data_IF_117834929818
#
_entry.id   IF_117834929818
#
_cell.length_a   1.000
_cell.length_b   1.000
_cell.length_c   1.000
_cell.angle_alpha   90.00
_cell.angle_beta   90.00
_cell.angle_gamma   90.00
#
_symmetry.space_group_name_H-M   'P 1'
#
loop_
_entity.id
_entity.type
_entity.pdbx_description
1 polymer ?
#
# COMPACT_ATOMS: atom_id res chain seq x y z
N UNK A 1 -21.97 5.91 -31.91
CA UNK A 1 -22.60 6.32 -30.89
C UNK A 1 -21.02 6.37 -29.81
N UNK A 2 -20.92 7.42 -28.66
CA UNK A 2 -19.84 8.17 -27.93
C UNK A 2 -20.07 7.32 -26.67
N UNK A 3 -19.88 6.01 -26.58
CA UNK A 3 -20.52 4.88 -25.63
C UNK A 3 -20.05 5.57 -24.07
N UNK A 4 -18.55 5.89 -24.09
CA UNK A 4 -17.69 6.68 -22.85
C UNK A 4 -17.38 7.98 -22.95
N UNK A 5 -17.93 8.89 -24.04
CA UNK A 5 -18.39 10.27 -23.88
C UNK A 5 -19.30 11.25 -24.47
N UNK A 6 -19.19 12.09 -23.81
CA UNK A 6 -20.27 13.21 -24.78
C UNK A 6 -19.91 13.47 -26.17
N UNK A 7 -20.90 14.39 -26.85
CA UNK A 7 -21.13 14.35 -28.22
C UNK A 7 -19.73 15.30 -28.31
N UNK A 8 -19.38 16.41 -27.64
CA UNK A 8 -18.37 17.40 -27.71
C UNK A 8 -17.52 17.17 -26.50
N UNK A 9 -15.75 17.36 -26.41
CA UNK A 9 -15.21 17.05 -25.33
C UNK A 9 -14.54 18.22 -24.63
N UNK A 10 -14.65 19.39 -26.15
CA UNK A 10 -13.97 20.66 -26.48
C UNK A 10 -13.08 21.06 -24.71
N UNK A 11 -14.07 21.61 -24.16
CA UNK A 11 -14.14 22.34 -22.74
C UNK A 11 -13.62 21.47 -21.56
N UNK A 12 -13.88 20.00 -21.51
CA UNK A 12 -13.33 19.07 -20.88
C UNK A 12 -12.48 19.05 -21.06
N UNK A 13 -11.77 18.84 -22.47
CA UNK A 13 -10.11 18.56 -23.04
C UNK A 13 -9.60 20.27 -22.27
N UNK A 14 -9.89 20.85 -22.22
CA UNK A 14 -8.83 22.26 -21.95
C UNK A 14 -8.58 22.06 -20.58
N UNK A 15 -10.05 21.63 -19.72
CA UNK A 15 -9.98 21.91 -18.33
C UNK A 15 -9.09 20.58 -18.11
N UNK A 16 -9.19 19.51 -18.79
CA UNK A 16 -8.09 17.99 -18.26
C UNK A 16 -6.51 18.64 -18.53
N UNK A 17 -6.10 19.21 -19.55
CA UNK A 17 -5.01 19.72 -19.69
C UNK A 17 -4.47 20.77 -18.54
N UNK A 18 -5.61 21.46 -18.43
CA UNK A 18 -4.94 22.38 -17.02
C UNK A 18 -4.33 21.32 -16.12
N UNK A 19 -5.48 20.45 -15.41
CA UNK A 19 -5.36 19.11 -14.69
C UNK A 19 -4.04 18.55 -14.87
N UNK A 20 -3.84 18.21 -16.05
CA UNK A 20 -2.34 17.14 -16.29
C UNK A 20 -0.98 18.31 -16.07
N UNK A 21 -1.10 19.67 -16.11
CA UNK A 21 -0.23 20.45 -16.27
C UNK A 21 0.31 20.74 -14.37
N UNK A 22 -0.59 20.49 -13.61
CA UNK A 22 -0.40 20.90 -11.88
C UNK A 22 -0.51 19.53 -11.32
N UNK A 23 -1.22 17.87 -11.57
CA UNK A 23 -1.07 16.78 -11.25
C UNK A 23 -0.08 16.91 -11.04
N UNK A 24 0.23 15.82 -9.69
CA UNK A 24 2.12 15.49 -9.20
C UNK A 24 1.66 13.75 -9.45
N UNK A 25 2.74 13.08 -9.37
CA UNK A 25 2.96 11.69 -9.27
C UNK A 25 2.26 11.34 -7.85
N UNK A 26 1.72 10.09 -8.00
CA UNK A 26 1.53 9.44 -6.74
C UNK A 26 2.44 8.74 -6.08
N UNK A 27 2.52 9.27 -4.37
CA UNK A 27 3.65 8.91 -4.05
C UNK A 27 3.60 7.71 -3.22
N UNK A 28 4.31 6.47 -3.24
CA UNK A 28 4.22 5.24 -2.62
C UNK A 28 4.13 5.55 -1.19
N UNK A 29 2.77 5.32 -0.71
CA UNK A 29 1.99 5.28 1.32
C UNK A 29 2.22 3.83 1.51
N UNK A 30 1.76 2.81 0.86
CA UNK A 30 1.42 1.83 1.56
C UNK A 30 2.37 0.57 1.04
N UNK A 31 2.40 -0.45 1.90
CA UNK A 31 3.48 -1.95 1.89
C UNK A 31 2.47 -2.88 1.34
N UNK A 32 2.97 -3.81 0.09
CA UNK A 32 1.88 -5.18 0.31
C UNK A 32 2.13 -6.01 1.33
N UNK A 33 1.54 -6.45 2.21
CA UNK A 33 2.10 -7.94 3.34
C UNK A 33 2.82 -8.40 2.65
N UNK A 34 2.71 -9.53 1.28
CA UNK A 34 2.46 -10.64 0.81
C UNK A 34 4.07 -10.09 0.15
N UNK A 35 3.64 -9.31 -0.87
CA UNK A 35 5.17 -9.13 -2.17
C UNK A 35 6.53 -7.94 -1.12
N UNK A 36 5.54 -7.14 -0.11
CA UNK A 36 6.82 -6.34 0.47
C UNK A 36 7.00 -5.19 -0.24
N UNK A 37 6.89 -5.30 -1.42
CA UNK A 37 6.27 -3.82 -2.51
C UNK A 37 5.42 -2.57 -1.96
N UNK A 38 6.15 -1.45 -2.07
CA UNK A 38 5.30 -0.20 -1.94
C UNK A 38 4.50 -0.01 -3.15
N UNK A 39 3.88 0.56 -2.84
CA UNK A 39 2.53 0.83 -3.71
C UNK A 39 1.39 2.48 -3.29
N UNK A 40 1.26 3.34 -4.45
CA UNK A 40 0.54 4.53 -3.88
C UNK A 40 -0.55 3.78 -3.42
N UNK A 41 -1.37 4.07 -2.22
CA UNK A 41 -3.06 3.98 -2.00
C UNK A 41 -3.78 4.85 -2.64
N UNK A 42 -5.17 4.49 -2.26
CA UNK A 42 -6.00 5.34 -3.20
C UNK A 42 -6.00 6.91 -2.95
N UNK A 43 -5.72 6.37 -1.59
CA UNK A 43 -5.62 8.16 -0.69
C UNK A 43 -4.41 8.92 -1.43
N UNK A 44 -3.36 8.24 -1.87
CA UNK A 44 -2.52 9.29 -2.07
C UNK A 44 -2.91 9.63 -3.71
N UNK A 45 -3.22 8.38 -4.19
CA UNK A 45 -3.84 8.78 -5.60
C UNK A 45 -5.19 10.41 -5.35
N UNK A 46 -6.25 10.35 -4.84
CA UNK A 46 -6.63 11.21 -3.97
C UNK A 46 -6.13 12.55 -4.10
N UNK A 47 -5.08 12.01 -3.14
CA UNK A 47 -4.37 14.03 -2.58
C UNK A 47 -3.52 14.21 -4.03
N UNK A 48 -3.13 13.40 -4.77
CA UNK A 48 -2.02 14.00 -6.16
C UNK A 48 -3.52 14.33 -7.12
N UNK A 49 -4.46 14.42 -6.82
CA UNK A 49 -5.30 14.98 -8.05
C UNK A 49 -6.79 16.01 -7.87
N UNK A 50 -7.38 15.86 -6.29
CA UNK A 50 -8.65 16.10 -5.82
C UNK A 50 -8.59 17.61 -6.01
N UNK A 51 -7.46 18.55 -5.50
CA UNK A 51 -7.28 19.86 -6.04
C UNK A 51 -7.38 20.15 -7.40
N UNK A 52 -6.53 19.38 -8.04
CA UNK A 52 -6.46 19.90 -9.52
C UNK A 52 -7.51 19.85 -10.02
N UNK A 53 -8.32 18.73 -10.29
CA UNK A 53 -9.59 18.36 -10.31
C UNK A 53 -10.99 19.33 -10.14
N UNK A 54 -10.68 19.65 -9.08
CA UNK A 54 -12.07 20.64 -8.43
C UNK A 54 -11.94 22.18 -9.11
N UNK A 55 -10.37 22.65 -8.91
CA UNK A 55 -9.95 23.95 -9.50
C UNK A 55 -10.51 24.29 -10.62
N UNK A 56 -10.10 23.23 -11.67
CA UNK A 56 -10.40 23.33 -13.01
C UNK A 56 -12.38 22.43 -13.42
N UNK A 57 -12.87 22.53 -12.31
CA UNK A 57 -14.18 22.17 -12.55
C UNK A 57 -14.89 21.17 -13.28
N UNK A 58 -13.60 19.79 -12.46
CA UNK A 58 -13.76 18.79 -13.07
C UNK A 58 -14.49 17.46 -11.81
N UNK A 59 -15.71 17.15 -12.35
CA UNK A 59 -16.45 16.45 -11.04
C UNK A 59 -16.05 14.62 -11.40
N UNK A 60 -15.32 14.45 -10.77
CA UNK A 60 -14.77 12.86 -10.46
C UNK A 60 -16.06 11.93 -10.06
N UNK A 61 -16.39 10.72 -10.64
CA UNK A 61 -17.15 10.24 -9.88
C UNK A 61 -16.57 8.75 -10.53
N UNK A 62 -16.74 7.95 -9.32
CA UNK A 62 -16.60 6.04 -9.54
C UNK A 62 -17.43 5.30 -8.99
N UNK A 63 -18.31 4.55 -9.67
CA UNK A 63 -19.03 3.29 -9.36
C UNK A 63 -19.15 2.02 -9.68
N UNK A 64 -19.68 0.97 -8.98
CA UNK A 64 -19.57 -0.02 -9.50
C UNK A 64 -20.89 -0.12 -10.49
N UNK A 65 -20.52 -1.17 -11.34
CA UNK A 65 -21.72 -1.73 -12.53
C UNK A 65 -21.62 -2.77 -12.62
N UNK A 66 -22.48 -3.80 -13.27
CA UNK A 66 -22.80 -5.27 -13.60
C UNK A 66 -22.04 -5.45 -14.54
N UNK A 67 -20.85 -6.74 -14.67
CA UNK A 67 -20.28 -7.06 -16.17
C UNK A 67 -20.66 -8.92 -15.72
N UNK A 68 -20.57 -8.88 -17.39
CA UNK A 68 -20.93 -10.60 -17.92
C UNK A 68 -19.63 -11.45 -17.36
N UNK A 69 -18.54 -10.69 -17.32
CA UNK A 69 -17.72 -11.75 -16.68
C UNK A 69 -17.72 -12.17 -15.75
N UNK A 70 -17.69 -13.85 -14.59
CA UNK A 70 -17.75 -14.12 -13.90
C UNK A 70 -16.99 -13.76 -13.28
N UNK A 71 -17.32 -13.85 -11.58
CA UNK A 71 -16.74 -13.64 -10.71
C UNK A 71 -15.57 -12.22 -10.65
N UNK A 72 -16.03 -11.43 -11.34
CA UNK A 72 -15.49 -9.53 -11.71
C UNK A 72 -16.84 -8.88 -11.35
N UNK A 73 -15.86 -7.30 -11.31
CA UNK A 73 -16.65 -6.18 -10.65
C UNK A 73 -16.48 -5.53 -12.15
N UNK A 74 -17.22 -4.49 -12.48
CA UNK A 74 -17.34 -3.66 -13.16
C UNK A 74 -17.20 -2.54 -12.61
N UNK A 75 -16.10 -1.25 -12.77
CA UNK A 75 -16.20 0.17 -12.41
C UNK A 75 -15.87 1.09 -13.55
N UNK A 76 -17.17 1.80 -13.41
CA UNK A 76 -17.18 3.16 -14.02
C UNK A 76 -16.39 4.21 -13.52
N UNK A 77 -15.22 4.96 -14.38
CA UNK A 77 -14.91 6.01 -13.56
C UNK A 77 -15.28 7.02 -15.06
N UNK A 78 -15.57 8.38 -14.46
CA UNK A 78 -16.30 9.59 -14.97
C UNK A 78 -15.91 11.11 -14.81
N UNK A 79 -15.52 11.30 -15.85
CA UNK A 79 -14.67 12.65 -15.61
C UNK A 79 -15.92 13.69 -16.00
N UNK A 80 -16.49 14.66 -15.67
CA UNK A 80 -17.22 15.87 -16.35
C UNK A 80 -16.76 17.12 -15.53
N UNK A 81 -16.80 17.81 -16.82
CA UNK A 81 -16.80 19.29 -16.53
C UNK A 81 -17.91 20.22 -16.26
N UNK A 82 -18.03 20.37 -15.04
CA UNK A 82 -19.23 21.14 -14.33
C UNK A 82 -19.73 22.16 -15.28
N UNK A 83 -19.11 23.01 -15.87
CA UNK A 83 -20.01 23.95 -16.08
C UNK A 83 -20.70 24.08 -17.99
N UNK A 84 -19.95 23.09 -18.27
CA UNK A 84 -20.37 22.76 -19.86
C UNK A 84 -21.41 21.39 -20.10
N UNK A 85 -21.19 20.53 -19.20
CA UNK A 85 -21.85 19.08 -19.03
C UNK A 85 -20.70 18.48 -19.41
N UNK A 86 -19.86 18.58 -20.90
CA UNK A 86 -19.09 17.66 -21.21
C UNK A 86 -18.25 16.68 -20.14
N UNK A 87 -18.52 15.17 -20.76
CA UNK A 87 -18.01 14.14 -20.14
C UNK A 87 -17.31 13.08 -20.60
N UNK A 88 -16.23 12.77 -20.05
CA UNK A 88 -15.40 11.11 -20.95
C UNK A 88 -15.48 10.43 -19.47
N UNK A 89 -15.62 8.32 -19.48
CA UNK A 89 -16.02 7.73 -19.12
C UNK A 89 -14.73 6.66 -19.59
N UNK A 90 -14.96 5.45 -18.51
CA UNK A 90 -14.58 4.25 -19.10
C UNK A 90 -14.85 3.26 -17.62
N UNK A 91 -14.81 2.60 -18.44
CA UNK A 91 -14.94 1.10 -17.50
C UNK A 91 -13.58 -0.18 -17.10
N UNK A 92 -13.36 0.01 -16.32
CA UNK A 92 -12.46 -1.38 -16.12
C UNK A 92 -13.28 -2.60 -15.18
N UNK A 93 -12.57 -3.47 -15.72
CA UNK A 93 -13.16 -5.20 -15.47
C UNK A 93 -12.58 -5.68 -14.98
N UNK A 94 -12.49 -6.04 -12.93
CA UNK A 94 -11.28 -6.57 -12.59
C UNK A 94 -11.87 -7.91 -12.18
N UNK A 95 -11.32 -8.66 -11.95
CA UNK A 95 -11.28 -10.22 -11.46
C UNK A 95 -11.63 -10.08 -9.87
N UNK A 96 -12.61 -10.53 -8.87
CA UNK A 96 -12.65 -10.70 -7.51
C UNK A 96 -11.15 -11.13 -7.17
N UNK A 97 -10.74 -11.24 -6.65
CA UNK A 97 -9.78 -12.15 -5.21
C UNK A 97 -10.57 -13.42 -4.57
N UNK A 98 -11.38 -13.34 -4.25
CA UNK A 98 -12.41 -14.08 -3.78
C UNK A 98 -13.37 -13.52 -3.61
N UNK A 99 -14.72 -14.46 -3.98
CA UNK A 99 -16.33 -14.40 -3.84
C UNK A 99 -16.70 -13.87 -2.55
N UNK A 100 -16.47 -12.53 -2.31
CA UNK A 100 -17.04 -12.71 -1.01
C UNK A 100 -17.06 -10.98 -0.44
N UNK A 101 -17.34 -10.74 0.45
CA UNK A 101 -17.47 -9.02 0.70
C UNK A 101 -16.45 -8.28 0.85
N UNK A 102 -15.29 -9.12 1.32
CA UNK A 102 -13.95 -8.44 1.49
C UNK A 102 -12.86 -8.55 0.17
N UNK A 103 -13.41 -9.63 -0.63
CA UNK A 103 -12.85 -9.74 -1.56
C UNK A 103 -13.40 -8.59 -3.13
N UNK A 104 -14.88 -8.58 -2.92
CA UNK A 104 -15.33 -7.15 -3.71
C UNK A 104 -15.03 -6.01 -3.16
N UNK A 105 -14.51 -5.87 -2.10
CA UNK A 105 -13.97 -4.30 -1.39
C UNK A 105 -12.46 -4.31 -1.82
N UNK A 106 -12.12 -4.96 -1.71
CA UNK A 106 -10.17 -5.19 -2.60
C UNK A 106 -10.29 -4.67 -3.52
N UNK A 107 -11.25 -5.44 -4.44
CA UNK A 107 -11.27 -5.41 -5.86
C UNK A 107 -11.70 -3.87 -6.29
N UNK A 108 -12.96 -3.58 -5.22
CA UNK A 108 -12.88 -1.75 -5.73
C UNK A 108 -12.06 -1.11 -5.15
N UNK A 109 -11.45 -0.79 -4.26
CA UNK A 109 -10.23 -0.12 -4.08
C UNK A 109 -9.39 -0.08 -4.95
N UNK A 110 -8.90 -1.49 -5.35
CA UNK A 110 -8.01 -1.35 -6.59
C UNK A 110 -7.86 -0.86 -7.76
N UNK A 111 -9.50 -1.44 -8.30
CA UNK A 111 -9.87 -0.96 -9.06
C UNK A 111 -10.32 0.70 -9.48
N UNK A 112 -10.37 1.83 -8.54
CA UNK A 112 -10.90 2.86 -8.55
C UNK A 112 -9.40 3.21 -8.66
N UNK A 113 -8.08 2.95 -8.09
CA UNK A 113 -6.79 3.66 -7.96
C UNK A 113 -6.61 3.28 -9.34
N UNK A 114 -5.97 2.40 -9.70
CA UNK A 114 -5.19 2.35 -11.59
C UNK A 114 -6.86 3.03 -11.97
N UNK A 115 -8.03 2.44 -12.23
CA UNK A 115 -8.50 3.54 -13.62
C UNK A 115 -8.50 4.71 -13.17
N UNK A 116 -8.07 5.57 -12.02
CA UNK A 116 -8.06 6.52 -12.20
C UNK A 116 -6.88 7.25 -12.41
N UNK A 117 -5.84 6.71 -12.18
CA UNK A 117 -4.37 6.92 -13.12
C UNK A 117 -4.31 6.89 -13.86
N UNK A 118 -4.82 6.02 -14.57
CA UNK A 118 -4.91 5.78 -16.09
C UNK A 118 -5.24 6.89 -16.44
N UNK A 119 -6.63 7.10 -16.25
CA UNK A 119 -7.49 8.38 -17.41
C UNK A 119 -7.18 9.57 -16.76
N UNK A 120 -6.10 9.64 -15.86
CA UNK A 120 -5.33 10.99 -15.62
C UNK A 120 -3.93 11.41 -15.88
N UNK A 121 -3.33 10.00 -16.80
CA UNK A 121 -2.15 10.15 -17.24
C UNK A 121 -1.10 9.88 -15.89
N UNK A 122 -1.14 9.80 -14.46
CA UNK A 122 -0.83 9.64 -13.87
C UNK A 122 0.16 8.47 -13.28
N UNK A 123 1.51 8.58 -13.25
CA UNK A 123 2.81 8.07 -12.86
C UNK A 123 2.49 7.78 -10.92
N UNK A 124 3.09 6.35 -10.95
CA UNK A 124 3.14 6.30 -9.94
C UNK A 124 4.74 6.41 -9.34
N UNK A 125 4.96 7.12 -8.42
CA UNK A 125 6.87 7.31 -8.15
C UNK A 125 7.35 5.76 -8.53
N UNK A 126 8.07 5.35 -9.40
CA UNK A 126 9.25 4.70 -9.53
C UNK A 126 8.24 3.26 -9.89
N UNK A 127 7.29 3.53 -11.26
CA UNK A 127 6.88 2.37 -12.08
C UNK A 127 8.08 1.89 -12.86
N UNK A 128 8.52 1.12 -12.43
CA UNK A 128 9.52 0.22 -12.83
C UNK A 128 9.59 -0.98 -12.96
N UNK A 129 8.41 -1.82 -13.58
CA UNK A 129 8.37 -3.14 -14.29
C UNK A 129 8.70 -4.42 -13.20
N UNK A 130 8.52 -4.29 -11.73
CA UNK A 130 8.78 -5.40 -10.95
C UNK A 130 7.50 -6.51 -10.83
N UNK A 131 6.19 -6.05 -11.69
CA UNK A 131 4.78 -6.36 -11.64
C UNK A 131 4.84 -7.65 -12.65
N UNK A 132 5.02 -7.87 -13.15
CA UNK A 132 5.14 -8.82 -14.38
C UNK A 132 5.80 -9.98 -14.77
N UNK A 133 5.82 -10.71 -13.68
CA UNK A 133 6.70 -11.78 -13.02
C UNK A 133 5.06 -12.87 -13.07
N UNK A 134 4.70 -13.03 -13.90
CA UNK A 134 4.02 -14.49 -14.51
C UNK A 134 4.58 -15.49 -14.18
N UNK A 135 4.70 -16.23 -13.02
CA UNK A 135 4.20 -17.97 -13.13
C UNK A 135 5.19 -18.99 -13.89
N UNK A 136 6.22 -18.46 -13.55
CA UNK A 136 7.73 -19.18 -14.35
C UNK A 136 8.75 -19.31 -13.15
N UNK A 137 8.58 -20.68 -12.68
CA UNK A 137 9.63 -20.66 -11.47
C UNK A 137 11.08 -21.17 -12.78
N UNK A 138 11.64 -20.40 -12.97
CA UNK A 138 13.03 -20.57 -13.57
C UNK A 138 13.87 -20.78 -12.30
N UNK A 139 14.71 -22.39 -12.91
CA UNK A 139 15.47 -23.45 -11.69
C UNK A 139 16.52 -22.70 -11.12
N UNK A 140 16.44 -22.40 -9.73
CA UNK A 140 16.93 -22.54 -8.90
C UNK A 140 18.66 -23.02 -8.77
N UNK A 141 19.99 -22.35 -9.56
CA UNK A 141 21.33 -22.93 -9.92
C UNK A 141 21.43 -22.98 -8.32
N UNK A 142 21.96 -24.43 -8.53
CA UNK A 142 22.49 -24.93 -7.24
C UNK A 142 24.04 -24.49 -6.66
N UNK A 143 23.65 -23.69 -5.39
CA UNK A 143 24.75 -23.61 -3.99
C UNK A 143 25.32 -24.76 -4.01
N UNK A 144 26.28 -25.27 -3.54
CA UNK A 144 27.22 -26.02 -3.25
C UNK A 144 27.03 -25.92 -2.16
N UNK A 145 26.81 -27.89 -1.03
CA UNK A 145 27.09 -28.11 0.27
C UNK A 145 27.76 -27.33 1.24
N UNK A 146 27.06 -26.87 2.28
CA UNK A 146 28.35 -26.01 3.71
C UNK A 146 28.00 -27.35 4.73
N UNK A 147 29.09 -27.95 5.33
CA UNK A 147 28.67 -29.08 6.39
C UNK A 147 28.30 -28.29 7.64
N UNK A 148 27.14 -29.10 8.43
CA UNK A 148 26.85 -28.61 9.76
C UNK A 148 27.59 -29.15 10.87
N UNK A 149 28.39 -29.17 11.86
CA UNK A 149 29.27 -29.56 12.38
C UNK A 149 28.06 -30.15 13.94
N UNK A 150 28.20 -31.70 13.67
CA UNK A 150 27.43 -32.89 14.52
C UNK A 150 27.65 -33.08 16.00
N UNK A 151 27.03 -33.05 16.54
CA UNK A 151 27.01 -33.29 18.25
C UNK A 151 26.35 -33.88 18.63
N UNK A 152 26.31 -35.91 18.91
CA UNK A 152 25.72 -36.84 19.07
C UNK A 152 26.21 -36.84 21.24
N UNK A 153 24.46 -37.18 21.89
CA UNK A 153 24.07 -38.83 22.04
C UNK A 153 23.69 -38.11 23.29
N UNK A 154 22.46 -38.94 24.22
CA UNK A 154 21.82 -40.05 23.48
C UNK A 154 20.44 -39.99 24.59
N UNK A 155 19.44 -40.72 24.27
CA UNK A 155 18.65 -42.02 25.05
C UNK A 155 17.74 -41.38 26.14
N UNK A 156 16.57 -42.02 26.74
CA UNK A 156 15.94 -43.05 26.53
C UNK A 156 14.24 -42.54 27.14
N UNK A 157 13.47 -42.98 26.53
CA UNK A 157 11.94 -43.83 26.49
C UNK A 157 11.28 -43.16 27.69
N UNK A 158 9.66 -42.82 26.38
CA UNK A 158 8.27 -43.01 27.37
C UNK A 158 7.75 -43.62 28.61
N UNK A 159 6.23 -43.54 28.75
CA UNK A 159 4.68 -42.38 28.16
C UNK A 159 3.93 -42.74 29.56
N UNK A 160 3.33 -41.44 29.23
CA UNK A 160 1.65 -41.58 29.47
C UNK A 160 1.09 -40.16 29.94
N UNK A 161 -0.01 -40.00 28.95
CA UNK A 161 -1.72 -39.39 29.46
C UNK A 161 -1.83 -37.97 29.40
N UNK A 162 -2.58 -37.77 28.42
CA UNK A 162 -3.95 -37.47 28.51
C UNK A 162 -4.25 -35.61 29.70
N UNK A 163 -4.32 -34.67 28.94
CA UNK A 163 -5.53 -33.50 29.29
C UNK A 163 -5.65 -31.82 28.63
N UNK A 164 -6.34 -31.46 27.80
CA UNK A 164 -6.86 -30.28 27.97
C UNK A 164 -6.62 -28.86 28.06
N UNK A 165 -6.69 -28.26 27.30
CA UNK A 165 -6.08 -26.91 26.76
C UNK A 165 -6.10 -25.32 27.48
N UNK A 166 -4.73 -25.20 27.00
CA UNK A 166 -4.33 -23.51 27.93
C UNK A 166 -3.76 -22.96 26.80
N UNK A 167 -4.26 -21.50 26.50
CA UNK A 167 -4.56 -20.24 26.15
C UNK A 167 -3.17 -19.58 26.93
N UNK A 168 -2.18 -19.27 25.57
CA UNK A 168 -1.54 -18.23 26.12
C UNK A 168 -1.70 -16.60 26.00
N UNK A 169 -2.27 -16.30 27.22
CA UNK A 169 -2.32 -14.78 27.63
C UNK A 169 -0.44 -14.18 27.53
N UNK A 170 -0.50 -13.73 26.49
CA UNK A 170 1.22 -12.75 26.87
C UNK A 170 1.23 -11.57 26.81
N UNK A 171 1.04 -10.75 27.80
CA UNK A 171 1.14 -9.66 28.52
C UNK A 171 2.16 -8.87 27.89
N UNK A 172 2.42 -7.69 27.28
CA UNK A 172 3.98 -7.12 26.58
C UNK A 172 4.73 -6.62 27.78
N UNK A 173 5.79 -6.80 28.08
CA UNK A 173 6.65 -6.31 29.18
C UNK A 173 7.01 -5.26 29.04
N UNK A 174 7.63 -4.52 29.71
CA UNK A 174 8.30 -3.08 29.86
C UNK A 174 9.36 -2.58 28.55
N UNK A 175 8.76 -1.50 27.91
CA UNK A 175 10.49 -0.53 27.25
C UNK A 175 9.19 0.44 26.50
N UNK A 176 7.90 0.95 26.78
CA UNK A 176 7.45 2.13 25.77
C UNK A 176 7.03 2.94 26.41
N UNK A 177 7.37 3.15 27.81
CA UNK A 177 7.24 3.87 29.27
C UNK A 177 7.68 5.84 28.55
N UNK A 178 8.35 6.28 27.25
CA UNK A 178 9.04 7.45 27.12
C UNK A 178 8.95 7.80 25.42
N UNK A 179 7.59 7.09 24.85
CA UNK A 179 6.95 7.15 23.52
C UNK A 179 5.88 8.32 23.48
N UNK A 180 6.33 9.30 22.31
CA UNK A 180 4.86 10.21 22.56
C UNK A 180 3.93 9.56 21.73
N UNK A 181 2.51 8.84 22.33
CA UNK A 181 1.34 8.24 21.47
C UNK A 181 1.29 9.66 20.27
N UNK A 182 1.83 9.36 19.39
CA UNK A 182 1.64 9.93 17.94
C UNK A 182 0.63 9.19 16.93
N UNK A 183 -0.52 10.12 17.04
CA UNK A 183 -1.77 9.31 16.00
C UNK A 183 -1.44 9.16 14.75
N UNK A 184 -1.47 7.72 14.44
CA UNK A 184 -0.46 7.15 12.58
C UNK A 184 0.74 7.13 12.48
N UNK A 185 1.38 7.09 13.85
CA UNK A 185 2.70 6.33 13.87
C UNK A 185 2.34 5.10 14.85
N UNK A 186 3.65 4.03 14.35
CA UNK A 186 3.56 3.01 15.17
C UNK A 186 4.75 2.54 15.56
N UNK A 187 5.32 1.76 16.48
CA UNK A 187 6.71 1.97 17.00
C UNK A 187 6.84 0.25 17.09
N UNK A 188 8.16 -0.20 16.80
CA UNK A 188 8.56 -0.76 16.51
C UNK A 188 9.85 -1.81 17.13
N UNK A 189 10.20 -2.13 17.99
CA UNK A 189 11.70 -2.60 18.76
C UNK A 189 12.14 -3.60 18.12
N UNK A 190 13.54 -3.43 16.99
CA UNK A 190 14.02 -4.36 16.31
C UNK A 190 15.46 -3.92 16.99
N UNK A 191 16.10 -5.43 16.73
CA UNK A 191 17.80 -4.86 17.03
C UNK A 191 18.29 -4.72 15.39
N UNK A 192 19.46 -3.75 16.19
CA UNK A 192 20.16 -2.89 15.02
C UNK A 192 21.58 -4.01 14.79
N UNK A 193 22.23 -3.19 13.61
CA UNK A 193 22.99 -4.35 12.52
C UNK A 193 24.42 -4.66 13.52
N UNK A 194 24.33 -3.56 14.85
CA UNK A 194 25.47 -3.91 15.45
C UNK A 194 24.99 -5.07 17.25
N UNK A 195 24.11 -5.43 17.05
CA UNK A 195 23.20 -6.24 18.23
C UNK A 195 22.63 -5.42 19.20
N UNK A 196 22.52 -4.00 19.29
CA UNK A 196 21.95 -2.96 20.01
C UNK A 196 20.19 -3.08 20.01
N UNK A 197 19.37 -2.76 20.72
CA UNK A 197 18.02 -2.71 20.42
C UNK A 197 17.64 -1.70 20.26
N UNK A 198 16.89 -1.26 19.17
CA UNK A 198 16.58 -0.25 18.39
C UNK A 198 15.02 -0.07 18.83
N UNK A 199 14.29 1.31 18.00
CA UNK A 199 12.72 1.32 18.21
C UNK A 199 12.75 2.31 16.87
N UNK A 200 11.82 1.99 16.07
CA UNK A 200 11.86 2.35 15.07
C UNK A 200 10.45 2.77 14.40
N UNK A 201 10.08 3.85 13.74
CA UNK A 201 8.68 4.75 14.07
C UNK A 201 8.57 4.32 12.37
N UNK A 202 7.28 4.22 12.34
CA UNK A 202 6.85 3.88 10.41
C UNK A 202 5.28 4.43 10.61
N UNK A 203 4.63 4.78 9.45
CA UNK A 203 3.07 5.73 9.48
C UNK A 203 3.08 7.13 8.97
N UNK A 204 2.22 7.85 9.67
CA UNK A 204 2.72 9.19 9.15
C UNK A 204 3.77 10.47 9.19
N UNK A 205 4.81 9.32 9.26
CA UNK A 205 6.40 9.73 10.30
C UNK A 205 6.74 11.15 9.59
N UNK A 206 6.55 11.43 7.93
CA UNK A 206 6.51 12.93 7.96
C UNK A 206 5.58 14.39 8.00
N UNK A 207 4.82 13.98 8.68
CA UNK A 207 3.56 14.98 9.38
C UNK A 207 3.94 15.19 10.60
N UNK A 208 4.75 14.26 11.33
CA UNK A 208 5.21 13.77 12.75
C UNK A 208 7.18 14.74 12.60
N UNK A 209 7.41 14.83 11.61
CA UNK A 209 9.30 15.16 11.61
C UNK A 209 9.95 15.59 12.90
N UNK A 210 9.37 16.69 13.34
CA UNK A 210 9.62 17.37 13.94
C UNK A 210 9.67 16.94 15.81
N UNK A 211 8.27 16.38 15.92
CA UNK A 211 8.19 15.47 17.28
C UNK A 211 8.90 14.28 17.34
N UNK A 212 9.48 13.27 16.22
CA UNK A 212 10.38 12.65 16.25
C UNK A 212 11.53 12.72 16.80
N UNK A 213 12.11 14.08 15.86
CA UNK A 213 13.65 14.44 15.96
C UNK A 213 13.52 15.26 17.21
N UNK A 214 12.42 15.72 18.24
CA UNK A 214 12.83 16.22 19.68
C UNK A 214 12.43 15.09 20.52
N UNK A 215 11.99 13.76 20.04
CA UNK A 215 12.12 12.69 20.97
C UNK A 215 13.07 11.39 20.79
N UNK A 216 14.25 12.42 19.77
CA UNK A 216 15.32 11.90 19.87
C UNK A 216 15.77 10.67 18.49
N UNK A 217 14.50 10.48 17.48
CA UNK A 217 14.65 9.52 16.14
C UNK A 217 15.71 10.45 15.25
N UNK A 218 16.48 9.39 14.70
CA UNK A 218 16.89 10.28 13.70
C UNK A 218 16.52 9.59 12.52
N UNK A 219 16.14 10.47 11.20
CA UNK A 219 16.29 9.60 10.13
C UNK A 219 17.14 9.00 9.59
N UNK A 220 16.93 7.60 8.98
CA UNK A 220 17.89 6.82 8.13
C UNK A 220 17.39 6.89 6.43
N UNK A 221 18.40 7.96 5.36
CA UNK A 221 18.10 7.63 4.36
C UNK A 221 18.11 6.81 3.36
N UNK A 222 18.69 5.77 3.95
CA UNK A 222 18.52 4.45 2.91
C UNK A 222 17.84 3.54 3.22
N UNK A 223 17.21 3.68 4.64
CA UNK A 223 15.89 2.66 4.89
C UNK A 223 14.86 3.60 4.97
N UNK A 224 14.81 4.67 4.64
CA UNK A 224 13.18 5.91 4.92
C UNK A 224 12.90 5.15 6.29
N UNK A 225 13.48 5.88 7.23
CA UNK A 225 12.81 5.52 8.47
C UNK A 225 13.17 6.23 9.35
N UNK A 226 12.66 6.33 10.87
CA UNK A 226 13.10 7.04 12.14
C UNK A 226 13.56 5.77 12.70
N UNK A 227 14.47 6.50 13.21
CA UNK A 227 14.76 5.05 14.38
C UNK A 227 15.36 6.13 15.31
N UNK A 228 15.35 5.26 16.61
CA UNK A 228 16.54 5.58 18.16
C UNK A 228 16.90 4.27 18.79
N UNK A 229 17.94 4.33 19.18
CA UNK A 229 18.58 3.15 20.42
C UNK A 229 17.25 3.44 21.68
N UNK A 230 17.34 2.21 22.14
CA UNK A 230 16.61 1.97 23.50
C UNK A 230 17.46 2.09 24.41
N UNK A 231 17.34 3.33 25.42
CA UNK A 231 17.99 3.92 26.19
C UNK A 231 18.12 2.67 27.55
N UNK A 232 19.44 1.87 27.56
CA UNK A 232 19.69 0.83 28.30
C UNK A 232 19.82 1.63 30.02
N UNK A 233 19.03 1.65 30.41
CA UNK A 233 18.70 2.27 32.10
C UNK A 233 19.89 1.52 33.16
#
# INVERSE_FOLDING_TARGET
>A
MNQYQSENITDLAKALLNVQRTVQPATKDAENPFTKSWYASLNSVMDACRIALIENGIWLCQYPVPVEQPNSIGLVTKLTHAESGQWQSSIAVVPLPKADPQGMGSAITYARRYALTAMLGMVTEDDDGEGAKNGKKLPVRPKLPVIPPESQKARQRDPSTTTGPSTPSNRPSASFENLPPLEGITYQQVTAQDGRPCIVATGNTQAKKELLTGSGFRWNPQRKLWWKYVDVA
#
